data_IF_940457019292
#
_entry.id   IF_940457019292
#
_cell.length_a   1.000
_cell.length_b   1.000
_cell.length_c   1.000
_cell.angle_alpha   90.00
_cell.angle_beta   90.00
_cell.angle_gamma   90.00
#
_symmetry.space_group_name_H-M   'P 1'
#
loop_
_entity.id
_entity.type
_entity.pdbx_description
1 polymer ?
#
# COMPACT_ATOMS: atom_id res chain seq x y z
N UNK A 1 14.11 4.41 10.10
CA UNK A 1 13.31 3.64 10.07
C UNK A 1 12.94 3.42 11.75
N UNK A 2 13.66 3.27 12.62
CA UNK A 2 13.19 3.34 14.10
C UNK A 2 11.90 4.30 14.47
N UNK A 3 12.33 5.57 13.85
CA UNK A 3 11.31 6.73 13.87
C UNK A 3 10.38 6.77 13.24
N UNK A 4 9.92 5.88 12.13
CA UNK A 4 9.03 5.82 11.11
C UNK A 4 8.51 4.68 12.36
N UNK A 5 9.09 3.71 12.57
CA UNK A 5 7.87 2.64 12.95
C UNK A 5 7.45 3.19 14.31
N UNK A 6 8.07 3.74 15.26
CA UNK A 6 6.94 4.67 16.45
C UNK A 6 6.12 5.48 16.08
N UNK A 7 6.55 6.15 14.75
CA UNK A 7 5.23 6.67 14.16
C UNK A 7 3.76 6.33 13.40
N UNK A 8 4.03 4.82 13.09
CA UNK A 8 3.05 3.79 12.33
C UNK A 8 2.28 3.77 13.49
N UNK A 9 3.09 2.97 15.21
CA UNK A 9 2.56 2.71 15.69
C UNK A 9 1.98 3.64 16.43
N UNK A 10 1.80 4.92 16.73
CA UNK A 10 1.46 5.87 17.21
C UNK A 10 -0.11 6.28 16.25
N UNK A 11 0.31 6.52 15.08
CA UNK A 11 -1.39 6.49 13.99
C UNK A 11 -1.92 5.29 14.15
N UNK A 12 -1.29 4.40 13.89
CA UNK A 12 -2.32 3.34 14.17
C UNK A 12 -2.91 2.98 15.50
N UNK A 13 -2.51 3.22 16.61
CA UNK A 13 -3.16 3.13 18.15
C UNK A 13 -4.24 3.84 17.71
N UNK A 14 -3.90 5.68 17.63
CA UNK A 14 -4.73 6.61 17.43
C UNK A 14 -6.10 6.01 16.59
N UNK A 15 -6.10 5.34 15.58
CA UNK A 15 -6.93 4.88 14.61
C UNK A 15 -7.89 3.45 15.15
N UNK A 16 -7.16 3.07 15.59
CA UNK A 16 -7.93 1.85 16.78
C UNK A 16 -8.74 2.20 17.64
N UNK A 17 -8.06 2.85 18.28
CA UNK A 17 -8.85 4.09 19.60
C UNK A 17 -10.45 4.96 18.63
N UNK A 18 -10.04 5.24 17.58
CA UNK A 18 -11.11 5.91 16.76
C UNK A 18 -12.49 4.77 15.92
N UNK A 19 -11.89 3.58 15.83
CA UNK A 19 -12.34 2.60 15.75
C UNK A 19 -13.46 2.32 16.92
N UNK A 20 -12.87 1.66 18.35
CA UNK A 20 -13.26 1.63 19.44
C UNK A 20 -15.04 2.31 19.64
N UNK A 21 -14.13 3.53 19.63
CA UNK A 21 -15.46 4.65 20.55
C UNK A 21 -16.57 4.51 19.14
N UNK A 22 -16.26 4.49 18.00
CA UNK A 22 -17.53 4.34 16.82
C UNK A 22 -18.22 3.41 17.39
N UNK A 23 -17.43 2.46 17.08
CA UNK A 23 -18.48 0.93 18.14
C UNK A 23 -18.55 0.28 16.31
N UNK A 24 -19.01 -1.41 16.58
CA UNK A 24 -18.91 -2.12 15.25
C UNK A 24 -20.72 -1.52 14.55
N UNK A 25 -20.66 -1.89 13.44
CA UNK A 25 -19.78 -2.33 12.33
C UNK A 25 -19.24 -0.96 11.30
N UNK A 26 -17.63 -1.06 11.04
CA UNK A 26 -16.87 0.07 10.74
C UNK A 26 -16.64 -0.59 9.42
N UNK A 27 -16.07 0.29 8.56
CA UNK A 27 -15.70 0.24 7.47
C UNK A 27 -14.49 0.29 7.64
N UNK A 28 -13.18 -0.56 7.24
CA UNK A 28 -11.99 -1.03 7.81
C UNK A 28 -11.25 -0.21 6.84
N UNK A 29 -11.80 -0.02 5.69
CA UNK A 29 -10.72 0.45 4.78
C UNK A 29 -10.79 1.89 5.24
N UNK A 30 -11.79 2.95 5.40
CA UNK A 30 -12.50 4.35 5.98
C UNK A 30 -11.40 4.15 6.92
N UNK A 31 -11.66 3.71 8.08
CA UNK A 31 -11.50 3.77 9.54
C UNK A 31 -9.90 3.47 9.69
N UNK A 32 -9.24 2.52 8.72
CA UNK A 32 -7.91 2.46 9.32
C UNK A 32 -7.32 2.21 8.21
N UNK A 33 -7.42 1.49 6.68
CA UNK A 33 -6.65 1.41 6.09
C UNK A 33 -6.19 2.63 5.13
N UNK A 34 -7.02 2.97 4.37
CA UNK A 34 -6.49 4.10 4.21
C UNK A 34 -5.89 5.38 4.94
N UNK A 35 -6.35 5.60 6.21
CA UNK A 35 -5.69 6.82 6.99
C UNK A 35 -4.33 6.70 7.27
N UNK A 36 -3.88 5.34 7.67
CA UNK A 36 -2.81 4.95 8.20
C UNK A 36 -1.45 5.56 6.84
N UNK A 37 -1.97 4.85 5.63
CA UNK A 37 -0.35 5.37 4.68
C UNK A 37 -0.98 6.70 4.35
N UNK A 38 -2.01 6.86 3.74
CA UNK A 38 -2.34 8.90 3.87
C UNK A 38 -0.75 9.64 5.11
N UNK A 39 -1.43 9.20 6.52
CA UNK A 39 -0.49 10.40 7.09
C UNK A 39 0.89 10.22 7.08
N UNK A 40 1.37 8.49 6.97
CA UNK A 40 2.96 8.07 6.52
C UNK A 40 3.72 8.61 5.42
N UNK A 41 2.87 8.77 4.33
CA UNK A 41 3.90 9.40 3.22
C UNK A 41 3.31 10.84 3.03
N UNK A 42 2.37 11.60 3.57
CA UNK A 42 2.21 12.77 3.96
C UNK A 42 3.68 13.55 4.95
N UNK A 43 4.14 12.45 6.32
CA UNK A 43 5.20 12.61 6.92
C UNK A 43 6.46 12.78 6.29
N UNK A 44 6.80 11.51 5.34
CA UNK A 44 8.04 11.21 4.63
C UNK A 44 8.25 12.28 3.56
N UNK A 45 7.30 13.24 2.73
CA UNK A 45 7.43 13.70 2.12
C UNK A 45 7.43 15.79 2.74
N UNK A 46 7.30 15.68 3.93
CA UNK A 46 7.54 16.26 4.98
C UNK A 46 6.33 18.02 4.63
N UNK A 47 4.70 17.12 4.67
CA UNK A 47 4.20 17.97 4.31
C UNK A 47 3.37 18.42 6.51
N UNK A 48 3.63 19.89 6.38
CA UNK A 48 3.22 20.40 7.88
C UNK A 48 2.24 19.38 8.39
N UNK A 49 2.19 19.51 9.79
CA UNK A 49 0.91 18.85 10.37
C UNK A 49 -0.73 19.49 10.26
N UNK A 50 -0.45 20.64 10.03
CA UNK A 50 -1.90 21.60 10.01
C UNK A 50 -2.36 21.42 8.06
N UNK A 51 -1.53 21.09 7.18
CA UNK A 51 -2.19 20.57 6.05
C UNK A 51 -2.51 19.13 5.68
N UNK A 52 -1.78 18.27 6.75
CA UNK A 52 -2.40 17.04 6.29
C UNK A 52 -4.10 16.34 6.30
N UNK A 53 -4.77 17.01 7.06
CA UNK A 53 -5.86 17.20 7.07
C UNK A 53 -6.58 16.88 5.50
N UNK A 54 -6.36 18.43 4.53
CA UNK A 54 -6.53 18.74 3.61
C UNK A 54 -5.82 17.52 2.63
N UNK A 55 -4.87 17.81 2.83
CA UNK A 55 -4.27 16.79 1.55
C UNK A 55 -4.43 15.47 1.81
N UNK A 56 -4.69 14.81 2.84
CA UNK A 56 -5.43 13.37 2.98
C UNK A 56 -6.54 13.24 2.56
N UNK A 57 -7.66 14.13 2.16
CA UNK A 57 -8.59 14.10 1.55
C UNK A 57 -8.49 14.79 -0.12
N UNK A 58 -7.66 14.98 -0.37
CA UNK A 58 -7.04 15.33 -2.01
C UNK A 58 -6.55 13.62 -2.35
N UNK A 59 -5.71 13.40 -1.40
CA UNK A 59 -4.95 11.95 -1.66
C UNK A 59 -6.01 10.88 -1.61
N UNK A 60 -7.08 10.92 -1.07
CA UNK A 60 -8.30 9.83 -0.92
C UNK A 60 -9.12 10.14 -2.16
N UNK A 61 -9.59 11.37 -2.33
CA UNK A 61 -10.21 11.83 -3.66
C UNK A 61 -9.39 11.38 -4.43
N UNK A 62 -8.03 11.59 -5.24
CA UNK A 62 -7.82 11.27 -6.71
C UNK A 62 -7.77 9.41 -6.19
N UNK A 63 -7.83 8.76 -5.53
CA UNK A 63 -8.15 7.04 -5.65
C UNK A 63 -9.85 6.86 -5.61
N UNK A 64 -10.49 7.98 -5.01
CA UNK A 64 -11.64 7.11 -4.59
C UNK A 64 -12.27 6.28 -6.11
N UNK A 65 -13.06 5.53 -5.99
CA UNK A 65 -13.95 5.30 -7.27
C UNK A 65 -15.60 5.84 -7.01
N UNK A 66 -16.08 6.20 -5.54
CA UNK A 66 -17.18 7.13 -5.73
C UNK A 66 -16.71 8.60 -6.60
N UNK A 67 -15.75 9.07 -6.36
CA UNK A 67 -15.47 10.64 -7.03
C UNK A 67 -15.40 10.38 -8.72
N UNK A 68 -16.22 11.59 -8.70
CA UNK A 68 -16.11 12.00 -10.73
C UNK A 68 -14.90 12.27 -11.27
N UNK A 69 -14.68 12.09 -12.43
CA UNK A 69 -13.52 12.28 -12.76
C UNK A 69 -13.25 13.95 -12.84
N UNK A 70 -14.41 14.79 -12.75
CA UNK A 70 -13.90 16.71 -12.58
C UNK A 70 -13.63 16.84 -10.86
N UNK A 71 -13.85 15.49 -9.83
CA UNK A 71 -13.66 15.59 -8.90
C UNK A 71 -11.63 15.42 -8.69
N UNK A 72 -11.78 14.43 -9.20
CA UNK A 72 -10.34 13.36 -8.98
C UNK A 72 -9.18 14.28 -9.83
N UNK A 73 -9.67 15.21 -10.73
CA UNK A 73 -9.02 16.15 -11.52
C UNK A 73 -8.61 17.65 -10.52
N UNK A 74 -9.43 18.15 -10.15
CA UNK A 74 -9.40 19.17 -9.17
C UNK A 74 -8.72 18.83 -7.64
N UNK A 75 -8.94 17.26 -7.30
CA UNK A 75 -8.10 16.91 -6.29
C UNK A 75 -6.38 16.73 -6.59
N UNK A 76 -6.22 16.07 -7.66
CA UNK A 76 -5.20 16.10 -8.36
C UNK A 76 -4.07 17.70 -8.93
N UNK A 77 -5.05 18.41 -9.00
CA UNK A 77 -4.07 19.92 -9.37
C UNK A 77 -4.23 20.48 -8.42
N UNK A 78 -5.26 20.32 -7.03
CA UNK A 78 -4.90 20.64 -5.98
C UNK A 78 -3.48 20.13 -5.08
N UNK A 79 -3.27 18.92 -5.56
CA UNK A 79 -2.34 17.93 -5.44
C UNK A 79 -0.92 18.65 -5.45
N UNK A 80 -0.73 19.22 -6.76
CA UNK A 80 0.33 18.94 -7.41
C UNK A 80 0.57 20.66 -7.50
N UNK A 81 -0.46 21.61 -7.54
CA UNK A 81 -0.03 22.89 -6.67
C UNK A 81 0.13 23.06 -5.34
N UNK A 82 -0.06 22.49 -4.42
CA UNK A 82 0.19 22.35 -3.32
C UNK A 82 1.68 22.08 -2.74
N UNK A 83 2.19 20.76 -4.18
CA UNK A 83 3.63 20.03 -3.64
C UNK A 83 4.38 21.13 -4.39
N UNK A 84 3.76 21.67 -5.29
CA UNK A 84 4.64 22.66 -6.06
C UNK A 84 5.08 24.04 -5.30
N UNK A 85 4.37 24.38 -4.50
CA UNK A 85 4.61 25.65 -2.96
C UNK A 85 5.38 24.57 -2.11
N UNK A 86 5.26 23.84 -1.75
CA UNK A 86 6.12 23.02 -0.81
C UNK A 86 7.24 22.70 -1.36
N UNK A 87 7.66 22.01 -2.45
CA UNK A 87 8.83 21.95 -2.94
C UNK A 87 10.19 23.38 -2.75
N UNK A 88 8.93 24.82 -3.27
CA UNK A 88 9.54 25.75 -3.21
C UNK A 88 9.77 26.33 -1.87
N UNK A 89 9.52 25.96 -0.96
CA UNK A 89 9.39 26.71 0.51
C UNK A 89 10.56 25.63 0.81
N UNK A 90 10.50 24.10 1.01
CA UNK A 90 11.52 23.15 1.00
C UNK A 90 12.95 23.97 0.50
N UNK A 91 13.12 24.21 -0.36
CA UNK A 91 13.87 24.66 -1.44
C UNK A 91 14.99 26.18 -0.62
N UNK A 92 13.99 26.46 -0.25
CA UNK A 92 14.11 27.96 0.84
C UNK A 92 14.60 28.06 2.16
N UNK A 93 13.90 26.78 3.02
CA UNK A 93 14.43 26.43 4.18
C UNK A 93 13.75 24.98 4.38
N UNK A 94 15.23 24.36 4.02
CA UNK A 94 15.09 22.81 4.03
C UNK A 94 14.81 21.83 5.66
N UNK A 95 13.91 21.26 5.63
CA UNK A 95 13.92 20.66 6.79
C UNK A 95 14.11 18.95 6.74
N UNK A 96 14.23 18.16 7.91
CA UNK A 96 14.30 16.50 8.15
C UNK A 96 13.19 15.81 7.58
N UNK A 97 13.41 15.58 5.94
CA UNK A 97 12.46 15.13 5.55
C UNK A 97 12.19 15.32 3.70
N UNK A 98 12.07 14.14 3.19
CA UNK A 98 12.52 13.61 1.53
C UNK A 98 12.26 14.59 0.80
N UNK A 99 11.33 15.53 0.62
CA UNK A 99 11.35 16.32 -0.21
C UNK A 99 12.73 17.60 -0.12
N UNK A 100 12.90 17.66 1.30
CA UNK A 100 14.21 18.41 1.58
C UNK A 100 15.46 18.13 1.01
N UNK A 101 15.72 16.74 1.45
CA UNK A 101 16.65 15.90 0.49
C UNK A 101 17.38 15.91 -0.87
N UNK A 102 15.97 15.47 -1.39
CA UNK A 102 15.94 15.95 -2.85
C UNK A 102 16.05 17.45 -3.60
N UNK A 103 16.11 18.32 -2.55
CA UNK A 103 16.29 19.45 -3.09
C UNK A 103 17.60 19.82 -3.67
N UNK A 104 18.66 18.88 -3.06
CA UNK A 104 20.40 19.23 -3.02
C UNK A 104 20.63 18.19 -4.52
N UNK A 105 19.78 18.07 -5.35
CA UNK A 105 20.20 17.43 -6.35
C UNK A 105 19.71 18.44 -7.58
N UNK A 106 19.92 17.70 -9.02
CA UNK A 106 19.63 18.86 -10.22
C UNK A 106 18.33 18.76 -10.48
N UNK A 107 17.14 18.01 -9.64
CA UNK A 107 16.01 18.15 -10.47
C UNK A 107 15.58 19.57 -10.25
N UNK A 108 14.73 20.19 -11.44
CA UNK A 108 14.09 21.20 -11.49
C UNK A 108 13.18 21.31 -9.88
N UNK A 109 12.08 22.43 -9.98
CA UNK A 109 11.38 22.15 -9.24
C UNK A 109 9.67 21.13 -9.54
N UNK A 110 9.47 21.56 -10.71
CA UNK A 110 8.55 20.67 -11.95
C UNK A 110 8.61 19.40 -11.67
N UNK A 111 10.13 18.69 -12.22
CA UNK A 111 10.21 17.23 -11.25
C UNK A 111 10.54 16.71 -10.34
N UNK A 112 10.65 17.70 -9.53
CA UNK A 112 10.87 17.19 -7.91
C UNK A 112 9.15 17.12 -7.54
N UNK A 113 8.36 18.21 -7.92
CA UNK A 113 7.09 18.34 -7.84
C UNK A 113 6.47 17.08 -7.95
N UNK A 114 6.92 16.60 -9.50
CA UNK A 114 5.85 15.46 -9.98
C UNK A 114 6.96 14.07 -9.33
N UNK A 115 7.78 13.93 -8.62
CA UNK A 115 8.93 12.79 -7.77
C UNK A 115 7.30 13.10 -6.51
N UNK A 116 7.26 14.45 -6.11
CA UNK A 116 6.19 13.88 -4.75
C UNK A 116 4.60 13.91 -5.02
N UNK A 117 4.32 13.94 -6.56
CA UNK A 117 3.29 13.16 -6.97
C UNK A 117 3.10 11.75 -7.03
N UNK A 118 4.00 11.50 -7.24
CA UNK A 118 4.45 9.86 -7.63
C UNK A 118 4.13 9.08 -6.64
N UNK A 119 5.32 9.83 -5.38
CA UNK A 119 5.41 9.02 -4.11
C UNK A 119 4.03 9.27 -3.56
N UNK A 120 3.43 10.35 -3.12
CA UNK A 120 2.08 10.32 -2.77
C UNK A 120 1.24 9.04 -3.35
N UNK A 121 0.76 9.07 -4.49
CA UNK A 121 0.43 8.51 -5.13
C UNK A 121 0.44 6.58 -4.45
N UNK A 122 1.71 6.78 -4.97
CA UNK A 122 2.33 4.98 -4.67
C UNK A 122 2.30 4.64 -3.17
N UNK A 123 2.28 5.44 -2.13
CA UNK A 123 2.85 5.68 -1.04
C UNK A 123 0.53 4.79 -0.57
N UNK A 124 -0.31 5.92 -0.87
CA UNK A 124 -1.44 5.78 0.19
C UNK A 124 -1.99 3.95 -0.45
N UNK A 125 -2.37 4.33 -2.20
CA UNK A 125 -3.34 3.42 -2.73
C UNK A 125 -2.99 1.86 -2.48
N UNK A 126 -1.59 1.47 -2.54
CA UNK A 126 -1.11 0.43 -2.70
C UNK A 126 -0.93 -0.30 -0.76
N UNK A 127 -0.98 0.32 0.10
CA UNK A 127 -1.01 0.31 1.57
C UNK A 127 -2.24 0.16 1.92
N UNK A 128 -2.90 0.71 1.56
CA UNK A 128 -4.21 0.52 2.18
C UNK A 128 -5.08 -0.49 1.33
N UNK A 129 -4.85 -0.92 0.02
CA UNK A 129 -5.33 -2.31 -0.38
C UNK A 129 -4.95 -3.49 -0.14
N UNK A 130 -3.45 -2.91 0.75
CA UNK A 130 -2.74 -4.44 1.26
C UNK A 130 -3.27 -4.69 2.14
N UNK A 131 -3.66 -3.45 3.52
CA UNK A 131 -3.97 -3.58 4.57
C UNK A 131 -5.60 -4.29 4.64
N UNK A 132 -6.28 -3.91 3.80
CA UNK A 132 -7.72 -4.18 3.83
C UNK A 132 -7.97 -5.91 3.29
N UNK A 133 -7.34 -6.02 2.09
CA UNK A 133 -7.34 -7.56 1.11
C UNK A 133 -6.29 -8.02 1.99
N UNK A 134 -5.77 -7.78 3.05
CA UNK A 134 -4.64 -8.68 4.06
C UNK A 134 -5.56 -8.97 5.05
N UNK A 135 -5.96 -8.07 5.39
CA UNK A 135 -7.51 -8.40 6.86
C UNK A 135 -8.28 -9.13 6.81
N UNK A 136 -9.10 -8.90 5.00
CA UNK A 136 -10.29 -10.04 4.47
C UNK A 136 -9.61 -11.52 4.14
N UNK A 137 -8.25 -11.82 3.58
CA UNK A 137 -7.58 -12.67 3.95
C UNK A 137 -7.45 -13.28 4.63
N UNK A 138 -7.26 -12.89 5.66
CA UNK A 138 -6.84 -13.44 6.97
C UNK A 138 -8.22 -13.99 8.21
N UNK A 139 -9.55 -12.53 7.80
CA UNK A 139 -10.85 -13.12 8.33
C UNK A 139 -11.18 -14.25 7.52
N UNK A 140 -10.75 -14.73 6.34
CA UNK A 140 -11.56 -15.80 5.33
C UNK A 140 -10.43 -16.99 5.65
N UNK A 141 -9.63 -17.18 6.80
CA UNK A 141 -8.50 -18.10 6.99
C UNK A 141 -8.25 -17.98 8.57
N UNK A 142 -9.47 -18.39 9.69
CA UNK A 142 -9.10 -18.21 11.06
C UNK A 142 -8.00 -18.72 11.33
N UNK A 143 -7.61 -19.77 10.96
CA UNK A 143 -6.44 -20.45 11.44
C UNK A 143 -5.04 -19.72 11.30
N UNK A 144 -5.10 -18.86 10.33
CA UNK A 144 -3.78 -18.05 10.29
C UNK A 144 -3.83 -16.64 10.85
N UNK A 145 -5.29 -16.25 11.53
CA UNK A 145 -5.66 -15.44 11.92
C UNK A 145 -5.17 -15.20 13.16
N UNK A 146 -5.75 -16.83 13.64
CA UNK A 146 -5.04 -16.95 15.28
C UNK A 146 -3.49 -17.02 15.54
N UNK A 147 -3.38 -17.97 14.52
CA UNK A 147 -1.90 -18.19 14.43
C UNK A 147 -0.96 -16.30 14.40
N UNK A 148 -1.21 -15.59 13.44
CA UNK A 148 -0.99 -14.50 13.68
C UNK A 148 -0.93 -13.53 14.93
N UNK A 149 -2.35 -13.66 15.54
CA UNK A 149 -2.88 -13.19 17.47
C UNK A 149 -1.79 -14.06 18.38
N UNK A 150 -1.52 -15.12 17.87
CA UNK A 150 -0.83 -15.77 19.02
C UNK A 150 0.98 -15.42 19.35
N UNK A 151 1.36 -15.28 17.64
CA UNK A 151 3.09 -14.97 18.08
C UNK A 151 2.93 -13.24 17.39
N UNK A 152 3.69 -12.72 18.73
CA UNK A 152 4.31 -11.06 17.81
C UNK A 152 5.65 -11.65 17.19
N UNK A 153 6.57 -12.46 16.84
CA UNK A 153 7.41 -12.90 16.59
C UNK A 153 6.80 -13.47 14.69
N UNK A 154 5.81 -13.49 14.41
CA UNK A 154 5.16 -14.03 13.14
C UNK A 154 5.05 -12.77 12.15
N UNK A 155 5.22 -11.68 12.63
CA UNK A 155 4.15 -10.88 11.93
C UNK A 155 5.15 -10.50 10.49
N UNK A 156 6.76 -10.35 10.95
CA UNK A 156 7.52 -10.17 9.60
C UNK A 156 7.51 -11.58 8.86
N UNK A 157 6.78 -12.59 9.12
CA UNK A 157 6.80 -13.53 8.25
C UNK A 157 5.57 -13.93 7.25
N UNK A 158 4.25 -13.09 8.10
CA UNK A 158 2.64 -13.24 7.68
C UNK A 158 3.00 -11.78 6.80
N UNK A 159 3.69 -10.81 6.83
CA UNK A 159 3.55 -10.16 5.45
C UNK A 159 4.18 -10.17 4.52
N UNK A 160 5.11 -10.90 4.33
CA UNK A 160 5.80 -11.37 3.43
C UNK A 160 5.08 -12.15 2.53
N UNK A 161 4.64 -13.38 3.82
CA UNK A 161 3.47 -14.35 2.63
C UNK A 161 2.23 -13.34 2.31
N UNK A 162 1.76 -12.05 2.90
CA UNK A 162 0.61 -11.79 2.64
C UNK A 162 0.45 -10.94 1.28
N UNK A 163 2.03 -10.56 1.45
CA UNK A 163 2.26 -9.67 0.10
C UNK A 163 2.94 -10.73 -1.17
N UNK A 164 3.04 -11.64 -1.02
CA UNK A 164 3.17 -12.84 -2.14
C UNK A 164 1.87 -13.45 -2.62
N UNK A 165 1.05 -14.02 -1.26
CA UNK A 165 -0.39 -14.73 -2.08
C UNK A 165 -1.34 -13.54 -2.45
N UNK A 166 -1.21 -12.06 -2.01
CA UNK A 166 -2.40 -11.49 -2.85
C UNK A 166 -1.37 -10.81 -3.74
N UNK A 167 -0.07 -10.32 -4.16
CA UNK A 167 0.30 -9.52 -5.22
C UNK A 167 -0.59 -8.66 -5.74
N UNK A 168 -1.10 -7.18 -5.14
CA UNK A 168 -2.12 -6.53 -5.41
C UNK A 168 -1.51 -5.73 -6.30
N UNK A 169 -0.38 -5.58 -7.10
CA UNK A 169 -0.04 -5.19 -7.99
C UNK A 169 0.46 -6.23 -9.05
N UNK A 170 -0.58 -6.64 -9.14
CA UNK A 170 -0.77 -8.25 -10.59
C UNK A 170 0.02 -8.03 -11.98
N UNK A 171 0.05 -7.39 -12.71
CA UNK A 171 0.69 -7.36 -13.83
C UNK A 171 1.64 -5.76 -13.99
N UNK A 172 2.77 -5.81 -14.71
CA UNK A 172 3.52 -4.77 -15.33
C UNK A 172 3.81 -4.85 -16.58
N UNK A 173 3.72 -3.95 -17.48
CA UNK A 173 3.45 -3.77 -18.97
C UNK A 173 5.13 -3.15 -19.31
N UNK A 174 5.86 -3.74 -20.25
CA UNK A 174 7.13 -3.38 -20.93
C UNK A 174 7.48 -3.17 -22.60
N UNK A 175 8.06 -2.60 -22.79
CA UNK A 175 8.37 -2.50 -24.42
C UNK A 175 9.56 -3.31 -24.50
N UNK A 176 9.85 -3.83 -25.59
CA UNK A 176 11.17 -4.70 -26.09
C UNK A 176 11.74 -3.34 -27.01
N UNK A 177 12.76 -2.80 -26.77
CA UNK A 177 13.50 -1.80 -27.63
C UNK A 177 14.06 -2.66 -28.21
N UNK A 178 14.59 -4.05 -28.50
CA UNK A 178 15.53 -4.63 -29.52
C UNK A 178 14.61 -6.35 -29.20
N UNK A 179 15.54 -6.94 -30.08
CA UNK A 179 14.82 -8.12 -30.11
C UNK A 179 15.19 -8.85 -28.93
N UNK A 180 14.70 -9.77 -28.40
CA UNK A 180 14.85 -10.71 -26.99
C UNK A 180 14.88 -11.90 -26.87
N UNK A 181 15.41 -13.41 -26.58
CA UNK A 181 15.48 -14.38 -26.61
C UNK A 181 15.06 -14.56 -25.26
N UNK A 182 14.20 -15.16 -24.64
CA UNK A 182 13.76 -15.85 -23.47
C UNK A 182 12.93 -17.07 -23.72
N UNK A 183 13.85 -17.86 -23.06
CA UNK A 183 13.33 -19.16 -22.78
C UNK A 183 13.25 -20.27 -24.30
N UNK A 184 13.78 -19.49 -25.15
CA UNK A 184 13.74 -20.27 -26.88
C UNK A 184 12.47 -19.33 -27.45
N UNK A 185 11.76 -18.65 -26.65
CA UNK A 185 10.64 -17.57 -27.41
C UNK A 185 11.72 -16.19 -28.07
N UNK A 186 11.39 -15.70 -29.69
CA UNK A 186 12.02 -14.49 -29.52
C UNK A 186 10.40 -13.29 -29.26
N UNK A 187 11.26 -12.18 -28.31
CA UNK A 187 10.01 -11.05 -28.72
C UNK A 187 10.48 -10.48 -29.38
N UNK A 188 10.12 -9.63 -30.65
CA UNK A 188 10.80 -8.53 -31.25
C UNK A 188 10.49 -7.31 -30.50
N UNK A 189 11.47 -6.22 -31.43
CA UNK A 189 11.62 -5.06 -30.95
C UNK A 189 10.28 -4.35 -31.37
N UNK A 190 9.24 -3.52 -30.03
CA UNK A 190 8.31 -2.63 -30.31
C UNK A 190 7.06 -3.80 -29.48
N UNK A 191 7.41 -5.27 -29.41
CA UNK A 191 6.43 -6.27 -28.59
C UNK A 191 6.09 -5.46 -27.30
N UNK A 192 5.04 -5.60 -27.02
CA UNK A 192 4.64 -5.27 -25.41
C UNK A 192 4.75 -6.36 -24.75
N UNK A 193 5.32 -6.80 -23.19
CA UNK A 193 5.30 -8.00 -22.73
C UNK A 193 4.81 -7.58 -21.40
N UNK A 194 3.50 -8.37 -21.54
CA UNK A 194 2.74 -8.17 -19.78
C UNK A 194 3.79 -8.90 -18.52
N UNK A 195 4.26 -8.84 -17.68
CA UNK A 195 4.67 -9.62 -16.67
C UNK A 195 3.41 -9.84 -15.75
N UNK A 196 3.42 -10.84 -15.58
CA UNK A 196 2.09 -11.33 -14.38
C UNK A 196 2.84 -11.97 -13.01
N UNK A 197 3.04 -10.43 -12.36
CA UNK A 197 4.06 -10.93 -10.56
C UNK A 197 2.88 -11.79 -9.98
N UNK A 198 1.57 -11.93 -10.49
CA UNK A 198 0.40 -13.25 -9.77
C UNK A 198 1.03 -14.47 -9.82
N UNK A 199 1.32 -14.33 -11.29
CA UNK A 199 1.49 -15.98 -12.06
C UNK A 199 2.93 -16.24 -11.32
N UNK A 200 4.14 -15.68 -11.20
CA UNK A 200 4.92 -15.64 -10.30
C UNK A 200 5.14 -16.36 -8.94
N UNK A 201 4.04 -15.49 -8.03
CA UNK A 201 4.32 -15.57 -7.20
C UNK A 201 3.22 -16.87 -6.62
N UNK A 202 2.97 -17.62 -7.75
CA UNK A 202 1.99 -18.96 -7.64
C UNK A 202 3.03 -19.64 -7.93
N UNK A 203 4.37 -19.63 -8.05
CA UNK A 203 4.91 -20.95 -9.24
C UNK A 203 4.92 -22.19 -8.31
N UNK A 204 4.90 -23.59 -8.73
CA UNK A 204 4.39 -24.46 -7.69
C UNK A 204 6.40 -24.56 -7.45
N UNK A 205 7.33 -24.48 -8.74
CA UNK A 205 8.94 -24.50 -8.44
C UNK A 205 9.27 -23.91 -7.49
N UNK A 206 9.02 -22.85 -7.42
CA UNK A 206 9.30 -21.83 -5.87
C UNK A 206 8.62 -22.11 -4.95
N UNK A 207 7.32 -22.34 -4.69
CA UNK A 207 6.71 -22.46 -3.24
C UNK A 207 5.62 -23.45 -3.97
N UNK A 208 5.57 -24.45 -2.84
CA UNK A 208 5.10 -25.23 -2.28
C UNK A 208 3.65 -25.43 -2.07
N UNK A 209 1.84 -25.99 -2.83
CA UNK A 209 0.96 -25.42 -2.49
C UNK A 209 1.17 -24.21 -2.76
N UNK A 210 0.91 -23.17 -4.03
CA UNK A 210 1.32 -22.25 -3.38
C UNK A 210 -0.06 -21.05 -3.64
N UNK A 211 -1.51 -21.58 -3.59
CA UNK A 211 -2.80 -21.47 -3.54
C UNK A 211 -2.73 -21.15 -2.34
N UNK A 212 -2.50 -21.91 -1.10
CA UNK A 212 -2.35 -21.78 0.15
C UNK A 212 -1.55 -20.99 0.83
N UNK A 213 -2.77 -19.92 1.43
CA UNK A 213 -2.22 -18.70 2.53
C UNK A 213 -1.70 -19.84 3.80
N UNK A 214 -0.21 -19.58 3.78
CA UNK A 214 0.04 -20.11 4.97
C UNK A 214 1.41 -18.91 5.63
N UNK A 215 1.19 -18.13 7.03
CA UNK A 215 1.78 -17.19 7.50
C UNK A 215 3.20 -17.72 8.23
N UNK A 216 3.81 -19.07 7.91
CA UNK A 216 4.77 -19.51 8.60
C UNK A 216 5.68 -19.82 7.15
N UNK A 217 5.14 -19.77 6.40
CA UNK A 217 5.78 -20.06 4.61
C UNK A 217 7.08 -19.10 4.77
N UNK A 218 8.47 -19.88 4.53
CA UNK A 218 9.63 -18.67 4.29
C UNK A 218 9.47 -18.31 2.61
N UNK A 219 8.51 -17.15 2.65
CA UNK A 219 8.16 -16.31 1.23
C UNK A 219 9.01 -15.71 0.64
N UNK A 220 10.20 -16.04 1.37
CA UNK A 220 11.50 -14.79 1.11
C UNK A 220 11.78 -14.74 -1.16
N UNK A 221 11.48 -13.86 -1.79
CA UNK A 221 11.80 -14.04 -3.23
C UNK A 221 10.89 -13.81 -3.99
N UNK A 222 9.36 -13.21 -3.31
CA UNK A 222 8.47 -13.22 -3.83
C UNK A 222 8.45 -12.11 -4.49
N UNK A 223 7.72 -11.76 -6.00
CA UNK A 223 7.88 -10.42 -6.95
C UNK A 223 6.93 -8.85 -6.71
N UNK A 224 6.17 -9.45 -5.36
CA UNK A 224 5.12 -8.11 -5.25
C UNK A 224 5.14 -6.86 -5.49
N UNK A 225 7.21 -6.31 -4.93
CA UNK A 225 7.46 -5.88 -5.28
C UNK A 225 8.22 -5.33 -6.51
N UNK A 226 7.75 -5.98 -7.35
CA UNK A 226 8.85 -6.18 -9.29
C UNK A 226 10.16 -6.52 -8.43
N UNK A 227 11.24 -6.37 -9.52
CA UNK A 227 12.63 -6.79 -8.81
C UNK A 227 13.82 -5.72 -10.15
N UNK A 228 14.66 -5.59 -9.54
CA UNK A 228 15.70 -4.68 -10.37
C UNK A 228 15.68 -3.17 -10.13
N UNK A 229 15.90 -2.83 -11.03
CA UNK A 229 15.99 -1.08 -10.96
C UNK A 229 14.52 -0.57 -10.65
N UNK A 230 13.57 -1.53 -11.13
CA UNK A 230 12.50 -0.77 -10.95
C UNK A 230 11.95 -1.20 -9.75
N UNK A 231 12.37 -1.84 -8.77
CA UNK A 231 12.05 -2.44 -7.56
C UNK A 231 11.65 -1.33 -6.72
N UNK A 232 10.46 -1.31 -5.87
CA UNK A 232 9.29 -0.54 -5.18
C UNK A 232 10.31 0.19 -4.56
N UNK A 233 10.56 1.13 -4.65
CA UNK A 233 11.50 2.29 -3.59
C UNK A 233 10.45 2.51 -2.03
N UNK A 234 9.22 2.18 -2.02
CA UNK A 234 8.77 2.59 -0.86
C UNK A 234 8.51 0.93 -0.08
N UNK A 235 8.96 0.18 -0.63
CA UNK A 235 9.02 -1.19 -0.32
C UNK A 235 9.10 -1.74 1.69
N UNK A 236 9.60 -0.80 1.79
CA UNK A 236 10.53 -0.67 3.23
C UNK A 236 9.36 -0.40 4.56
N UNK A 237 9.01 1.14 3.90
CA UNK A 237 7.82 1.42 4.61
C UNK A 237 6.69 0.70 4.83
N UNK A 238 6.02 0.43 3.31
CA UNK A 238 5.26 -0.28 2.92
C UNK A 238 5.56 -1.47 4.27
N UNK A 239 6.44 -2.17 4.32
CA UNK A 239 6.89 -3.16 5.34
C UNK A 239 6.71 -3.02 6.91
N UNK A 240 7.03 -1.85 6.96
CA UNK A 240 6.87 -1.49 8.70
C UNK A 240 5.69 -1.26 9.15
N UNK A 241 4.87 -0.21 7.84
CA UNK A 241 3.16 -0.03 8.23
C UNK A 241 2.72 -1.38 8.30
N UNK A 242 3.12 -2.55 7.17
CA UNK A 242 1.96 -3.76 7.85
C UNK A 242 2.67 -4.40 8.66
N UNK A 243 3.85 -4.74 9.50
CA UNK A 243 3.91 -5.07 10.39
C UNK A 243 3.76 -4.75 11.65
N UNK A 244 3.35 -3.46 11.48
CA UNK A 244 2.75 -2.78 12.54
C UNK A 244 0.69 -2.98 12.88
N UNK A 245 0.68 -2.39 11.39
CA UNK A 245 -0.94 -2.68 11.88
C UNK A 245 -1.64 -3.86 11.84
N UNK A 246 -1.12 -4.73 11.18
CA UNK A 246 -1.60 -6.40 11.22
C UNK A 246 -1.95 -7.07 12.37
N UNK A 247 -0.54 -7.18 13.36
CA UNK A 247 -0.79 -7.33 14.50
C UNK A 247 -1.51 -6.54 15.71
N UNK A 248 -1.34 -5.05 15.48
CA UNK A 248 -1.97 -4.26 16.11
C UNK A 248 -3.95 -4.41 16.10
N UNK A 249 -4.16 -4.54 14.92
CA UNK A 249 -5.58 -4.36 14.91
C UNK A 249 -6.46 -5.97 15.51
N UNK A 250 -5.42 -7.17 15.20
CA UNK A 250 -6.15 -8.20 15.62
C UNK A 250 -5.70 -8.78 16.96
N UNK A 251 -4.93 -7.73 17.68
CA UNK A 251 -4.76 -7.90 18.80
C UNK A 251 -5.47 -7.30 20.19
N UNK A 252 -6.22 -5.79 19.22
CA UNK A 252 -6.81 -4.90 19.82
C UNK A 252 -8.48 -5.50 19.66
N UNK A 253 -8.99 -6.22 18.14
CA UNK A 253 -9.77 -6.57 18.24
C UNK A 253 -10.15 -8.30 18.10
N UNK A 254 -9.92 -9.36 19.64
CA UNK A 254 -10.25 -10.59 19.21
C UNK A 254 -11.18 -10.70 18.37
N UNK A 255 -11.95 -10.17 18.58
CA UNK A 255 -13.48 -10.94 18.29
C UNK A 255 -13.82 -10.49 16.64
N UNK A 256 -12.88 -9.71 16.35
CA UNK A 256 -12.76 -9.02 14.62
C UNK A 256 -13.16 -10.29 13.48
N UNK A 257 -14.24 -9.73 13.12
CA UNK A 257 -15.03 -10.34 11.74
C UNK A 257 -15.78 -9.70 10.75
N UNK A 258 -15.95 -10.36 9.29
CA UNK A 258 -16.91 -9.71 8.30
C UNK A 258 -18.07 -9.29 9.26
N UNK A 259 -18.64 -8.65 8.99
CA UNK A 259 -20.11 -7.42 9.32
C UNK A 259 -21.45 -8.33 8.59
N UNK A 260 -20.30 -9.19 7.25
CA UNK A 260 -21.16 -9.46 5.79
C UNK A 260 -20.89 -10.16 5.34
N UNK A 261 -21.55 -11.12 4.88
CA UNK A 261 -20.84 -12.64 3.96
C UNK A 261 -19.96 -12.24 2.83
N UNK A 262 -18.89 -12.78 3.23
CA UNK A 262 -17.76 -12.96 2.15
C UNK A 262 -17.30 -12.73 0.64
N UNK A 263 -18.30 -13.67 0.26
CA UNK A 263 -18.99 -13.21 -1.14
C UNK A 263 -19.57 -11.90 -1.47
N UNK A 264 -20.01 -11.03 -0.41
CA UNK A 264 -20.72 -9.87 -0.46
C UNK A 264 -19.69 -8.89 -0.73
N UNK A 265 -18.68 -8.94 -0.49
CA UNK A 265 -17.47 -8.30 -0.18
C UNK A 265 -17.29 -7.45 -1.32
N UNK A 266 -17.14 -5.83 -1.45
CA UNK A 266 -16.93 -5.61 -3.25
C UNK A 266 -15.47 -5.27 -3.32
N UNK A 267 -15.20 -6.30 -3.85
CA UNK A 267 -13.73 -6.46 -4.56
C UNK A 267 -13.43 -5.13 -6.02
N UNK A 268 -12.61 -4.50 -5.72
CA UNK A 268 -11.78 -3.63 -6.86
C UNK A 268 -11.21 -4.39 -8.25
N UNK A 269 -12.24 -4.88 -8.92
CA UNK A 269 -12.01 -6.04 -10.01
C UNK A 269 -11.98 -4.70 -11.13
N UNK A 270 -12.04 -3.32 -10.97
CA UNK A 270 -12.17 -2.37 -12.16
C UNK A 270 -10.97 -0.94 -11.66
N UNK A 271 -10.03 -1.76 -11.00
CA UNK A 271 -8.95 -0.81 -10.39
C UNK A 271 -7.17 -1.47 -11.07
N UNK A 272 -6.56 -1.03 -11.50
CA UNK A 272 -4.99 -1.31 -11.68
C UNK A 272 -4.59 -1.92 -10.45
N UNK A 273 -4.49 -1.46 -8.92
CA UNK A 273 -4.31 -2.14 -7.70
C UNK A 273 -5.35 -2.82 -7.18
N UNK A 274 -5.56 -3.81 -7.12
CA UNK A 274 -6.28 -5.29 -6.44
C UNK A 274 -6.73 -4.93 -5.09
N UNK A 275 -8.05 -4.73 -4.86
CA UNK A 275 -7.99 -4.73 -3.03
C UNK A 275 -9.70 -4.69 -2.75
N UNK A 276 -10.02 -4.02 -1.58
CA UNK A 276 -11.86 -4.02 -1.39
C UNK A 276 -11.88 -2.74 -1.26
N UNK A 277 -13.07 -2.63 -2.22
CA UNK A 277 -13.86 -0.75 -2.12
C UNK A 277 -14.10 -0.82 -0.64
N UNK A 278 -14.39 -1.61 0.03
CA UNK A 278 -15.32 -1.14 1.64
C UNK A 278 -15.39 -2.87 2.66
N UNK A 279 -14.78 -2.74 3.31
CA UNK A 279 -14.84 -4.22 4.01
C UNK A 279 -15.78 -3.49 5.66
N UNK A 280 -17.12 -3.91 5.70
CA UNK A 280 -17.42 -4.06 7.43
C UNK A 280 -17.06 -4.74 7.60
N UNK A 281 -16.60 -4.74 9.28
CA UNK A 281 -16.14 -5.79 10.31
C UNK A 281 -17.26 -5.12 11.21
N UNK A 282 -16.87 -6.50 12.29
CA UNK A 282 -17.16 -5.83 13.76
C UNK A 282 -16.72 -6.99 14.52
N UNK A 283 -16.05 -6.60 15.84
CA UNK A 283 -15.71 -7.48 16.58
C UNK A 283 -16.61 -7.90 18.08
#
# INVERSE_FOLDING_TARGET
MRLLTERVEQVTAEHLDAMERQGPPVDLVKAYAEPIPALMICELLGVPFADRELFQRHAVTVNSNDATPEEKYAAFAGLQGYLGELVRAKRRDPTDDLLSDLTTGDLTDEELTNVGVLLLGAGVDTTANMLALGTFALLSNPAQLAALRAGPGLADRAVEELLRYLTITHTGVRTALEDVELAGQVIKAGDSVAISGQAANRDPARFADPDVLDLRRPATGHVSFGHGVHQCLGQQLARVELRVAFPALVTRFPGLRLAIPAEDVPLRTNSDIYGVHRLPVGW
#
